data_IF_629361534328
#
_entry.id   IF_629361534328
#
_cell.length_a   1.000
_cell.length_b   1.000
_cell.length_c   1.000
_cell.angle_alpha   90.00
_cell.angle_beta   90.00
_cell.angle_gamma   90.00
#
_symmetry.space_group_name_H-M   'P 1'
#
loop_
_entity.id
_entity.type
_entity.pdbx_description
1 polymer ?
#
# COMPACT_ATOMS: atom_id res chain seq x y z
N UNK A 1 -5.61 -20.86 13.93
CA UNK A 1 -4.96 -22.32 13.66
C UNK A 1 -3.93 -21.67 12.86
N UNK A 2 -2.46 -22.42 13.38
CA UNK A 2 -1.51 -21.89 12.77
C UNK A 2 -1.06 -22.55 11.28
N UNK A 3 -1.51 -22.01 10.28
CA UNK A 3 -0.59 -22.42 8.83
C UNK A 3 0.67 -22.38 8.70
N UNK A 4 1.02 -23.68 7.90
CA UNK A 4 2.51 -23.53 8.04
C UNK A 4 3.23 -22.85 6.43
N UNK A 5 4.27 -22.80 6.66
CA UNK A 5 5.09 -22.14 5.43
C UNK A 5 5.03 -22.54 4.07
N UNK A 6 4.62 -24.39 3.76
CA UNK A 6 4.39 -24.81 2.90
C UNK A 6 2.68 -24.58 2.17
N UNK A 7 1.62 -24.51 3.26
CA UNK A 7 0.76 -23.81 3.56
C UNK A 7 0.50 -22.65 2.32
N UNK A 8 1.12 -21.80 3.33
CA UNK A 8 1.43 -20.23 2.37
C UNK A 8 1.76 -20.18 1.22
N UNK A 9 3.10 -20.67 1.00
CA UNK A 9 3.65 -21.03 -0.52
C UNK A 9 2.39 -21.84 -1.26
N UNK A 10 1.91 -22.78 -1.21
CA UNK A 10 0.58 -23.09 -1.70
C UNK A 10 -0.45 -21.82 -1.91
N UNK A 11 -0.91 -21.52 -1.31
CA UNK A 11 -1.68 -20.27 -1.10
C UNK A 11 -1.47 -18.43 -1.90
N UNK A 12 -0.35 -18.59 -1.68
CA UNK A 12 0.11 -17.11 -2.75
C UNK A 12 0.54 -17.61 -4.33
N UNK A 13 0.42 -19.34 -4.17
CA UNK A 13 0.41 -19.71 -5.83
C UNK A 13 -1.07 -19.70 -6.09
N UNK A 14 -2.14 -19.93 -5.20
CA UNK A 14 -3.33 -20.34 -5.26
C UNK A 14 -4.08 -18.75 -5.54
N UNK A 15 -3.44 -17.49 -5.12
CA UNK A 15 -3.60 -16.16 -4.98
C UNK A 15 -3.17 -16.54 -6.44
N UNK A 16 -2.33 -16.04 -6.88
CA UNK A 16 -1.61 -16.06 -8.34
C UNK A 16 -2.31 -16.80 -9.86
N UNK A 17 -2.51 -18.26 -9.57
CA UNK A 17 -3.60 -18.85 -10.24
C UNK A 17 -4.85 -18.61 -10.81
N UNK A 18 -5.24 -18.13 -9.66
CA UNK A 18 -6.65 -17.71 -9.70
C UNK A 18 -6.60 -15.85 -10.21
N UNK A 19 -5.83 -15.64 -10.06
CA UNK A 19 -5.71 -13.77 -10.92
C UNK A 19 -5.24 -14.25 -12.56
N UNK A 20 -4.37 -15.27 -12.36
CA UNK A 20 -4.01 -15.61 -13.75
C UNK A 20 -5.07 -16.37 -14.44
N UNK A 21 -6.09 -17.08 -13.83
CA UNK A 21 -6.93 -17.60 -14.63
C UNK A 21 -8.57 -16.82 -15.15
N UNK A 22 -8.67 -15.95 -14.37
CA UNK A 22 -9.42 -14.89 -14.65
C UNK A 22 -9.43 -13.83 -16.26
N UNK A 23 -7.87 -13.85 -16.66
CA UNK A 23 -7.29 -12.80 -17.68
C UNK A 23 -7.62 -13.10 -18.89
N UNK A 24 -8.26 -14.37 -18.93
CA UNK A 24 -8.81 -14.86 -20.31
C UNK A 24 -9.87 -14.91 -21.12
N UNK A 25 -10.81 -14.17 -20.20
CA UNK A 25 -12.40 -14.13 -20.75
C UNK A 25 -12.48 -12.57 -21.58
N UNK A 26 -13.17 -12.79 -23.07
CA UNK A 26 -13.29 -11.29 -23.59
C UNK A 26 -14.57 -10.46 -23.36
N UNK A 27 -14.00 -9.30 -23.33
CA UNK A 27 -14.88 -8.39 -22.94
C UNK A 27 -16.46 -7.92 -23.50
N UNK A 28 -17.16 -8.88 -23.83
CA UNK A 28 -18.37 -8.15 -24.86
C UNK A 28 -19.50 -8.56 -24.14
N UNK A 29 -19.49 -8.62 -22.54
CA UNK A 29 -20.95 -9.73 -22.05
C UNK A 29 -21.07 -8.43 -20.38
N UNK A 30 -22.13 -7.92 -20.08
CA UNK A 30 -21.84 -7.05 -19.08
C UNK A 30 -22.41 -7.96 -17.63
N UNK A 31 -23.59 -9.17 -17.91
CA UNK A 31 -23.14 -10.09 -16.92
C UNK A 31 -22.31 -11.04 -16.35
N UNK A 32 -21.25 -10.84 -17.08
CA UNK A 32 -20.38 -11.77 -17.16
C UNK A 32 -19.45 -10.43 -16.07
N UNK A 33 -19.18 -9.82 -16.35
CA UNK A 33 -18.48 -8.39 -16.16
C UNK A 33 -18.99 -8.37 -14.34
N UNK A 34 -20.58 -9.03 -14.45
CA UNK A 34 -21.03 -8.56 -12.27
C UNK A 34 -20.61 -9.30 -12.02
N UNK A 35 -20.22 -10.92 -12.37
CA UNK A 35 -20.60 -11.96 -12.11
C UNK A 35 -19.15 -12.33 -11.45
N UNK A 36 -17.93 -11.78 -12.25
CA UNK A 36 -16.56 -11.68 -11.93
C UNK A 36 -16.21 -10.42 -10.66
N UNK A 37 -17.32 -9.73 -11.12
CA UNK A 37 -16.98 -8.47 -9.57
C UNK A 37 -17.36 -9.64 -8.39
N UNK A 38 -18.44 -9.97 -8.13
CA UNK A 38 -18.46 -10.59 -6.87
C UNK A 38 -17.40 -11.68 -6.44
N UNK A 39 -17.06 -12.86 -7.66
CA UNK A 39 -15.82 -13.94 -7.57
C UNK A 39 -14.75 -12.56 -7.09
N UNK A 40 -14.38 -12.14 -7.66
CA UNK A 40 -13.14 -11.23 -6.96
C UNK A 40 -13.72 -10.56 -5.97
N UNK A 41 -14.81 -10.54 -5.32
CA UNK A 41 -14.60 -9.82 -3.88
C UNK A 41 -14.59 -10.59 -2.61
N UNK A 42 -15.33 -11.71 -3.32
CA UNK A 42 -15.05 -13.22 -2.66
C UNK A 42 -13.82 -13.46 -2.11
N UNK A 43 -13.13 -13.59 -3.13
CA UNK A 43 -11.78 -14.09 -3.52
C UNK A 43 -10.50 -13.11 -2.60
N UNK A 44 -10.65 -11.42 -2.55
CA UNK A 44 -10.01 -11.29 -1.81
C UNK A 44 -10.40 -10.72 -0.42
N UNK A 45 -11.75 -11.14 -0.42
CA UNK A 45 -12.01 -11.46 1.17
C UNK A 45 -11.29 -12.96 2.07
N UNK A 46 -11.23 -13.30 1.58
CA UNK A 46 -10.77 -14.93 1.71
C UNK A 46 -8.85 -14.56 2.22
N UNK A 47 -8.15 -13.83 0.95
CA UNK A 47 -7.22 -12.84 1.65
C UNK A 47 -6.75 -12.40 2.19
N UNK A 48 -7.68 -11.57 2.90
CA UNK A 48 -7.65 -10.45 3.60
C UNK A 48 -8.22 -11.15 5.18
N UNK A 49 -9.01 -12.68 5.12
CA UNK A 49 -9.39 -13.15 6.45
C UNK A 49 -7.86 -13.82 6.82
N UNK A 50 -7.17 -14.36 5.93
CA UNK A 50 -5.86 -14.97 5.85
C UNK A 50 -4.59 -13.46 7.04
N UNK A 51 -4.77 -12.59 5.94
CA UNK A 51 -3.85 -11.46 6.09
C UNK A 51 -4.47 -11.39 7.95
N UNK A 52 -5.64 -10.82 7.86
CA UNK A 52 -5.95 -11.16 9.56
C UNK A 52 -5.47 -12.05 10.12
N UNK A 53 -6.08 -13.17 10.12
CA UNK A 53 -5.74 -14.10 11.25
C UNK A 53 -4.30 -14.36 11.42
N UNK A 54 -3.61 -13.99 10.29
CA UNK A 54 -1.92 -14.07 10.80
C UNK A 54 -1.83 -12.87 11.14
N UNK A 55 -2.48 -11.42 11.40
CA UNK A 55 -2.03 -10.46 12.25
C UNK A 55 -2.71 -11.20 13.96
N UNK A 56 -3.86 -11.61 13.88
CA UNK A 56 -4.65 -12.02 15.40
C UNK A 56 -3.98 -13.12 15.84
N UNK A 57 -3.30 -14.16 15.40
CA UNK A 57 -2.55 -15.15 16.02
C UNK A 57 -1.44 -14.76 16.34
N UNK A 58 -0.46 -14.01 16.50
CA UNK A 58 0.52 -13.25 17.02
C UNK A 58 0.55 -12.19 17.80
N UNK A 59 -0.53 -11.93 17.82
CA UNK A 59 -0.57 -10.74 19.28
C UNK A 59 -0.84 -11.46 20.93
N UNK A 60 -1.14 -12.54 20.71
CA UNK A 60 -1.25 -13.30 22.33
C UNK A 60 -0.40 -14.07 22.98
N UNK A 61 0.91 -14.18 22.21
CA UNK A 61 2.47 -14.99 22.67
C UNK A 61 3.58 -13.68 23.08
N UNK A 62 3.57 -13.61 23.88
CA UNK A 62 4.98 -12.82 23.88
C UNK A 62 6.31 -13.57 23.54
N UNK A 63 6.60 -12.75 22.46
CA UNK A 63 8.36 -13.23 21.66
C UNK A 63 8.99 -12.23 22.15
N UNK A 64 10.34 -12.20 22.51
CA UNK A 64 11.32 -11.71 23.22
C UNK A 64 11.27 -10.66 22.20
N UNK A 65 11.16 -9.05 22.61
CA UNK A 65 11.38 -7.83 22.47
C UNK A 65 12.68 -7.57 21.46
N UNK A 66 12.72 -7.45 20.04
CA UNK A 66 13.33 -7.60 19.13
C UNK A 66 14.60 -7.30 19.45
N UNK A 67 15.39 -7.54 20.00
CA UNK A 67 16.81 -7.86 19.67
C UNK A 67 17.01 -8.59 19.21
N UNK A 68 16.62 -8.64 18.26
CA UNK A 68 17.08 -9.40 16.53
C UNK A 68 17.95 -8.64 16.33
N UNK A 69 19.30 -9.07 16.15
CA UNK A 69 20.50 -8.84 15.81
C UNK A 69 20.99 -9.54 14.37
N UNK A 70 19.50 -9.26 13.67
CA UNK A 70 20.04 -9.80 12.32
C UNK A 70 19.92 -8.76 11.27
N UNK A 71 20.81 -7.68 10.43
CA UNK A 71 20.26 -7.01 10.12
C UNK A 71 19.99 -7.52 8.77
N UNK A 72 18.28 -7.52 8.34
CA UNK A 72 17.19 -6.83 7.64
C UNK A 72 18.12 -6.36 6.17
N UNK A 73 17.93 -7.15 5.42
CA UNK A 73 18.86 -5.78 4.13
C UNK A 73 17.84 -4.94 3.79
N UNK A 74 17.80 -3.91 4.46
CA UNK A 74 16.52 -3.18 4.24
C UNK A 74 17.28 -2.23 3.11
N UNK A 75 16.36 -1.28 2.18
CA UNK A 75 16.69 -0.38 1.48
C UNK A 75 17.44 1.44 2.37
N UNK A 76 17.95 1.60 1.93
CA UNK A 76 18.93 2.64 2.34
C UNK A 76 18.06 3.89 3.24
N UNK A 77 16.91 4.23 2.44
CA UNK A 77 15.75 4.89 2.36
C UNK A 77 14.78 4.61 3.34
N UNK A 78 14.43 3.61 4.21
CA UNK A 78 13.54 2.88 5.31
C UNK A 78 14.83 3.31 6.19
N UNK A 79 14.47 4.82 6.60
CA UNK A 79 14.84 5.51 8.18
C UNK A 79 13.91 5.13 8.87
N UNK A 80 12.78 4.92 9.29
CA UNK A 80 11.95 4.65 10.31
C UNK A 80 12.09 2.89 10.82
N UNK A 81 13.60 1.85 10.37
CA UNK A 81 13.81 0.65 10.30
C UNK A 81 15.41 1.03 10.91
N UNK A 82 15.89 1.66 10.32
CA UNK A 82 17.30 2.05 10.29
C UNK A 82 18.12 2.82 11.07
N UNK A 83 17.37 3.67 10.93
CA UNK A 83 17.71 4.67 12.03
C UNK A 83 16.52 5.79 12.89
N UNK A 84 15.89 4.68 13.68
CA UNK A 84 14.44 5.10 14.45
C UNK A 84 14.99 6.35 15.10
N UNK A 85 15.60 6.75 15.90
CA UNK A 85 16.01 7.91 16.27
C UNK A 85 16.56 9.35 15.87
N UNK A 86 16.17 9.01 14.31
CA UNK A 86 16.90 10.30 13.22
C UNK A 86 16.24 11.41 13.85
N UNK A 87 16.19 13.10 13.45
CA UNK A 87 15.37 14.13 13.44
C UNK A 87 14.17 13.37 11.90
N UNK A 88 14.88 13.26 10.91
CA UNK A 88 13.92 12.69 9.97
C UNK A 88 12.55 11.67 10.25
N UNK A 89 13.08 10.54 11.08
CA UNK A 89 12.23 10.18 12.24
C UNK A 89 11.00 10.54 12.47
N UNK A 90 11.12 11.82 13.75
CA UNK A 90 10.63 12.09 14.05
C UNK A 90 9.84 13.21 13.70
N UNK A 91 10.30 13.39 12.21
CA UNK A 91 9.12 14.59 11.54
C UNK A 91 8.10 13.70 11.07
N UNK A 92 8.64 12.60 10.47
CA UNK A 92 7.53 11.53 10.43
C UNK A 92 6.76 11.10 11.13
N UNK A 93 7.13 10.95 12.24
CA UNK A 93 5.85 10.58 13.24
C UNK A 93 5.29 11.47 13.44
N UNK A 94 5.03 12.93 13.54
CA UNK A 94 4.36 14.14 13.25
C UNK A 94 3.38 13.60 12.20
N UNK A 95 4.08 13.68 11.23
CA UNK A 95 3.23 13.55 10.33
C UNK A 95 2.08 12.26 10.31
N UNK A 96 2.56 11.24 10.83
CA UNK A 96 2.08 9.92 11.30
C UNK A 96 1.06 10.42 11.98
N UNK A 97 1.08 10.87 13.80
CA UNK A 97 -0.06 11.32 14.37
C UNK A 97 -0.99 12.08 13.76
N UNK A 98 -0.70 12.84 12.99
CA UNK A 98 -1.38 14.43 12.23
C UNK A 98 -2.37 13.53 11.31
N UNK A 99 -1.84 12.67 10.56
CA UNK A 99 -2.48 11.36 9.99
C UNK A 99 -3.38 10.52 10.42
N UNK A 100 -2.80 10.37 11.70
CA UNK A 100 -4.18 9.42 12.46
C UNK A 100 -5.16 10.14 12.91
N UNK A 101 -4.94 11.25 13.58
CA UNK A 101 -6.35 11.86 14.01
C UNK A 101 -6.86 12.65 13.22
N UNK A 102 -6.52 13.28 11.93
CA UNK A 102 -7.29 13.98 11.15
C UNK A 102 -7.72 13.51 9.88
N UNK A 103 -7.13 12.24 9.73
CA UNK A 103 -7.38 10.98 8.33
C UNK A 103 -8.72 9.70 9.17
N UNK A 104 -7.62 9.21 9.46
CA UNK A 104 -8.00 7.88 10.01
C UNK A 104 -8.96 7.48 10.93
N UNK A 105 -8.56 8.01 12.57
CA UNK A 105 -9.68 8.42 13.12
C UNK A 105 -10.85 9.35 13.26
N UNK A 106 -10.70 10.31 11.96
CA UNK A 106 -11.76 11.28 12.09
C UNK A 106 -13.51 10.80 11.49
N UNK A 107 -13.01 9.58 10.18
CA UNK A 107 -14.11 9.22 9.95
C UNK A 107 -13.65 7.70 9.90
N UNK A 108 -14.61 6.65 10.52
CA UNK A 108 -14.34 5.09 10.72
C UNK A 108 -14.45 4.38 9.20
N UNK A 109 -14.96 5.09 7.48
CA UNK A 109 -14.62 4.97 6.82
C UNK A 109 -13.14 4.75 6.14
N UNK A 110 -12.46 6.28 6.92
CA UNK A 110 -11.41 6.49 5.95
C UNK A 110 -9.89 5.60 6.42
N UNK A 111 -10.27 4.82 5.84
CA UNK A 111 -9.19 3.52 6.45
C UNK A 111 -8.29 3.92 5.23
N UNK A 112 -8.14 3.80 3.93
CA UNK A 112 -6.80 3.91 2.95
C UNK A 112 -6.28 5.59 2.58
N UNK A 113 -5.30 5.77 1.89
CA UNK A 113 -5.22 7.04 2.16
C UNK A 113 -4.07 6.76 0.85
N UNK A 114 -3.88 7.45 -0.72
CA UNK A 114 -3.13 7.04 -1.41
C UNK A 114 -1.72 8.64 -1.70
N UNK A 115 -0.52 8.27 -1.32
CA UNK A 115 0.60 8.82 -1.43
C UNK A 115 0.92 9.45 -3.48
N UNK A 116 1.06 10.68 -3.30
CA UNK A 116 1.22 11.27 -4.53
C UNK A 116 2.09 12.38 -4.86
N UNK A 117 2.66 12.40 -6.08
CA UNK A 117 3.63 13.55 -6.46
C UNK A 117 3.74 14.40 -7.77
N UNK A 118 4.26 15.53 -7.79
CA UNK A 118 4.04 15.59 -9.16
C UNK A 118 4.52 15.34 -9.84
N UNK A 119 6.00 14.88 -9.87
CA UNK A 119 7.05 14.53 -10.54
C UNK A 119 7.93 13.03 -10.17
N UNK A 120 8.84 12.48 -10.97
CA UNK A 120 9.10 11.51 -10.53
C UNK A 120 10.32 12.19 -9.56
N UNK A 121 10.68 11.15 -8.25
CA UNK A 121 12.04 11.05 -7.75
C UNK A 121 11.79 12.43 -6.43
N UNK A 122 10.52 12.76 -6.15
CA UNK A 122 10.16 13.54 -4.92
C UNK A 122 9.89 12.81 -4.09
N UNK A 123 10.61 12.06 -3.13
CA UNK A 123 10.42 11.10 -2.49
C UNK A 123 9.05 10.16 -1.93
N UNK A 124 8.16 9.85 -2.87
CA UNK A 124 6.93 9.34 -2.38
C UNK A 124 6.94 8.08 -1.74
N UNK A 125 7.58 7.13 -2.22
CA UNK A 125 7.59 6.33 -2.22
C UNK A 125 8.25 5.87 -0.91
N UNK A 126 9.43 6.78 -0.96
CA UNK A 126 10.61 6.98 1.10
C UNK A 126 9.37 7.31 1.42
N UNK A 127 8.46 8.21 1.71
CA UNK A 127 7.45 8.79 2.19
C UNK A 127 6.16 7.55 2.89
N UNK A 128 5.91 6.73 1.64
CA UNK A 128 5.25 5.84 1.79
C UNK A 128 5.11 4.77 2.58
N UNK A 129 6.44 4.10 2.55
CA UNK A 129 6.87 3.18 2.98
C UNK A 129 7.30 3.17 4.19
N UNK A 130 8.03 4.49 4.65
CA UNK A 130 8.39 4.73 6.01
C UNK A 130 6.69 5.01 7.48
N UNK A 131 5.69 5.79 6.32
CA UNK A 131 5.16 5.78 7.31
C UNK A 131 4.39 4.52 7.61
N UNK A 132 4.21 4.09 6.52
CA UNK A 132 3.68 2.23 7.07
C UNK A 132 4.19 1.58 8.00
N UNK A 133 5.63 1.98 8.00
CA UNK A 133 6.29 1.49 9.08
C UNK A 133 6.25 2.06 10.63
N UNK A 134 6.21 3.20 10.57
CA UNK A 134 5.97 4.19 11.85
C UNK A 134 4.37 3.55 12.08
N UNK A 135 3.31 3.64 11.75
CA UNK A 135 2.02 3.10 11.71
C UNK A 135 1.79 1.75 12.43
N UNK A 136 2.81 0.96 11.77
CA UNK A 136 3.44 -0.89 12.23
C UNK A 136 3.97 -0.78 13.09
N UNK A 137 4.52 -0.33 13.44
CA UNK A 137 5.41 0.15 14.81
C UNK A 137 5.00 0.50 16.51
N UNK A 138 3.37 0.73 15.75
CA UNK A 138 2.52 1.89 17.10
C UNK A 138 1.51 0.52 16.90
N UNK A 139 1.99 -0.74 16.60
CA UNK A 139 1.05 -1.85 16.72
C UNK A 139 -0.66 -1.77 15.57
N UNK A 140 -0.67 -0.60 15.06
CA UNK A 140 -1.55 -0.52 13.60
C UNK A 140 -1.28 -1.54 12.74
N UNK A 141 -2.08 -2.38 12.19
CA UNK A 141 -2.64 -3.02 11.58
C UNK A 141 -2.27 -2.17 9.72
N UNK A 142 -1.28 -2.28 9.03
CA UNK A 142 -0.91 -1.55 8.52
C UNK A 142 -0.68 -2.46 6.95
N UNK A 143 -1.47 -1.96 5.74
CA UNK A 143 -0.80 -2.23 4.65
C UNK A 143 -0.18 -1.02 3.83
N UNK A 144 0.63 -1.55 2.97
CA UNK A 144 0.69 -0.74 2.02
C UNK A 144 1.04 -1.55 0.76
N UNK A 145 0.36 -0.88 -0.22
CA UNK A 145 0.09 -0.89 -1.33
C UNK A 145 1.30 -0.59 -2.45
N UNK A 146 1.72 -1.15 -3.28
CA UNK A 146 2.84 0.06 -4.67
C UNK A 146 1.97 -0.69 -6.27
N UNK A 147 1.30 0.40 -6.42
CA UNK A 147 0.29 0.85 -7.38
C UNK A 147 1.19 1.38 -8.10
N UNK A 148 2.70 1.84 -8.43
CA UNK A 148 2.97 2.36 -9.54
C UNK A 148 3.97 1.00 -9.90
N UNK A 149 2.83 0.73 -10.69
CA UNK A 149 3.14 -0.42 -11.91
C UNK A 149 4.39 0.31 -13.20
N UNK A 150 4.40 1.03 -13.06
CA UNK A 150 5.33 1.61 -14.60
C UNK A 150 7.21 1.76 -14.06
N UNK A 151 7.24 2.27 -12.24
CA UNK A 151 8.23 1.86 -11.95
C UNK A 151 8.28 1.71 -10.51
N UNK A 152 7.99 0.41 -10.25
CA UNK A 152 7.75 -0.59 -9.08
C UNK A 152 8.79 -0.20 -8.12
N UNK A 153 8.95 -0.11 -7.01
CA UNK A 153 10.32 0.32 -5.86
C UNK A 153 9.99 -0.38 -4.32
N UNK A 154 8.74 -0.72 -4.21
CA UNK A 154 8.51 -1.16 -2.69
C UNK A 154 9.08 -2.68 -2.41
N UNK A 155 8.98 -3.55 -3.56
CA UNK A 155 9.50 -4.73 -3.52
C UNK A 155 11.26 -4.69 -2.88
N UNK A 156 11.97 -4.02 -3.69
CA UNK A 156 13.30 -3.81 -3.38
C UNK A 156 13.75 -3.24 -2.10
N UNK A 157 13.29 -1.99 -1.68
CA UNK A 157 13.21 -1.29 -0.37
C UNK A 157 12.71 -2.32 0.83
N UNK A 158 12.22 -3.07 0.53
CA UNK A 158 11.85 -3.87 1.70
C UNK A 158 12.47 -5.56 1.05
N UNK A 159 13.42 -5.97 0.44
CA UNK A 159 14.16 -6.75 -0.19
C UNK A 159 13.41 -8.10 -0.17
N UNK A 160 11.70 -8.40 -0.74
CA UNK A 160 10.85 -9.04 -1.02
C UNK A 160 11.82 -9.67 -1.88
N UNK A 161 11.89 -11.09 -1.55
CA UNK A 161 12.41 -11.86 -2.56
C UNK A 161 11.61 -12.46 -3.69
N UNK A 162 10.43 -12.25 -3.71
CA UNK A 162 9.83 -12.35 -4.86
C UNK A 162 8.57 -10.98 -5.78
N UNK A 163 8.75 -10.63 -6.68
CA UNK A 163 7.83 -9.92 -6.76
C UNK A 163 7.49 -9.97 -7.90
N UNK A 164 7.31 -11.14 -7.87
CA UNK A 164 6.54 -11.75 -9.35
C UNK A 164 5.49 -12.99 -9.03
N UNK A 165 5.63 -13.37 -8.02
CA UNK A 165 4.32 -14.17 -6.74
C UNK A 165 2.96 -12.79 -6.53
N UNK A 166 2.16 -13.36 -6.92
CA UNK A 166 0.54 -12.60 -6.54
C UNK A 166 0.31 -13.10 -5.38
N UNK A 167 1.44 -12.52 -4.40
CA UNK A 167 1.89 -13.08 -2.64
C UNK A 167 1.62 -11.05 -2.29
N UNK A 168 0.57 -11.53 -1.41
CA UNK A 168 0.25 -10.21 -0.27
C UNK A 168 1.53 -10.57 0.95
N UNK A 169 2.29 -10.00 0.99
CA UNK A 169 3.91 -10.13 1.41
C UNK A 169 3.23 -10.02 3.24
N UNK A 170 3.62 -11.53 3.73
CA UNK A 170 3.72 -11.35 5.13
C UNK A 170 4.13 -10.26 5.99
N UNK A 171 3.94 -10.12 7.25
CA UNK A 171 4.84 -9.06 8.04
C UNK A 171 6.14 -9.57 7.59
N UNK A 172 6.60 -7.61 6.98
CA UNK A 172 7.89 -7.48 6.81
C UNK A 172 9.01 -7.81 7.72
N UNK A 173 9.75 -9.01 7.55
CA UNK A 173 11.13 -9.44 8.44
C UNK A 173 11.32 -8.30 8.89
N UNK A 174 11.14 -7.92 10.34
CA UNK A 174 11.74 -6.26 11.11
C UNK A 174 10.63 -5.82 11.04
N UNK A 175 9.47 -6.00 10.66
CA UNK A 175 8.42 -5.09 11.16
C UNK A 175 7.15 -5.76 11.52
N UNK A 176 6.87 -5.77 12.58
CA UNK A 176 5.51 -6.23 13.25
C UNK A 176 4.28 -5.42 12.85
N UNK A 177 3.03 -5.91 12.37
CA UNK A 177 2.21 -5.38 11.75
C UNK A 177 2.16 -4.85 10.49
N UNK A 178 2.64 -4.71 9.87
CA UNK A 178 3.07 -4.48 8.33
C UNK A 178 3.15 -5.27 7.24
N UNK A 179 2.08 -5.27 6.15
CA UNK A 179 1.86 -6.34 5.10
C UNK A 179 2.07 -5.16 3.43
N UNK A 180 2.54 -5.87 2.74
CA UNK A 180 2.93 -5.37 1.63
C UNK A 180 2.18 -6.37 0.09
N UNK A 181 1.51 -5.48 -0.52
CA UNK A 181 0.74 -5.78 -1.73
C UNK A 181 2.29 -4.99 -2.91
N UNK A 182 3.09 -5.67 -3.75
CA UNK A 182 3.65 -5.20 -4.40
C UNK A 182 3.14 -5.00 -5.65
N UNK A 183 3.92 -4.36 -6.42
CA UNK A 183 3.38 -3.79 -8.08
C UNK A 183 3.05 -4.85 -9.37
N UNK A 184 3.74 -5.65 -8.93
CA UNK A 184 3.64 -7.30 -9.50
C UNK A 184 2.45 -7.89 -9.59
N UNK A 185 2.08 -8.40 -8.08
CA UNK A 185 0.92 -8.95 -7.41
C UNK A 185 0.04 -8.30 -7.87
N UNK A 186 -0.10 -6.70 -8.02
CA UNK A 186 -1.11 -6.14 -8.83
C UNK A 186 -1.19 -6.32 -10.60
N UNK A 187 -0.29 -6.09 -10.90
CA UNK A 187 0.00 -6.47 -12.66
C UNK A 187 -0.52 -7.90 -12.93
N UNK A 188 -0.19 -8.74 -12.02
CA UNK A 188 -0.85 -10.03 -12.31
C UNK A 188 -2.65 -10.13 -12.65
N UNK A 189 -3.26 -8.97 -11.74
CA UNK A 189 -4.88 -8.63 -11.35
C UNK A 189 -5.28 -8.12 -12.96
N UNK A 190 -4.40 -7.96 -14.13
CA UNK A 190 -4.63 -7.53 -15.63
C UNK A 190 -5.24 -6.19 -15.33
N UNK A 191 -4.88 -5.56 -15.15
CA UNK A 191 -4.80 -4.22 -15.07
C UNK A 191 -5.77 -3.66 -16.56
N UNK A 192 -6.95 -3.52 -16.32
CA UNK A 192 -7.85 -3.87 -17.17
C UNK A 192 -8.67 -2.42 -17.27
N UNK A 193 -9.52 -1.87 -18.36
CA UNK A 193 -10.04 -0.47 -18.32
C UNK A 193 -10.92 -0.12 -17.00
N UNK A 194 -10.58 -0.81 -15.95
CA UNK A 194 -11.09 -0.27 -14.69
C UNK A 194 -10.31 -0.67 -13.54
N UNK A 195 -9.23 -0.12 -13.85
CA UNK A 195 -8.03 -0.09 -12.57
C UNK A 195 -8.72 0.72 -11.00
N UNK A 196 -9.68 1.76 -11.09
CA UNK A 196 -10.64 1.93 -9.87
C UNK A 196 -10.98 1.04 -9.13
N UNK A 197 -11.84 0.59 -10.55
CA UNK A 197 -12.84 -0.73 -9.71
C UNK A 197 -12.15 -1.61 -8.99
N UNK A 198 -11.16 -2.18 -9.28
CA UNK A 198 -10.11 -3.52 -9.49
C UNK A 198 -9.60 -2.65 -7.59
N UNK A 199 -8.79 -2.10 -7.53
CA UNK A 199 -8.10 -1.54 -6.37
C UNK A 199 -9.12 -0.99 -5.35
N UNK A 200 -10.18 -0.51 -5.79
CA UNK A 200 -11.38 0.07 -4.89
C UNK A 200 -12.28 -1.35 -4.15
N UNK A 201 -12.01 -2.58 -4.95
CA UNK A 201 -12.70 -3.96 -4.43
C UNK A 201 -11.48 -4.34 -3.38
N UNK A 202 -10.36 -4.19 -3.79
CA UNK A 202 -9.28 -4.98 -2.85
C UNK A 202 -8.91 -4.25 -1.72
N UNK A 203 -8.93 -2.90 -1.67
CA UNK A 203 -9.02 -1.86 -0.72
C UNK A 203 -10.22 -2.23 0.48
N UNK A 204 -11.49 -2.44 0.11
CA UNK A 204 -12.56 -2.61 0.68
C UNK A 204 -12.64 -4.28 1.22
N UNK A 205 -12.07 -5.06 0.66
CA UNK A 205 -11.87 -6.47 1.21
C UNK A 205 -11.02 -6.54 2.11
N UNK A 206 -10.11 -5.64 1.84
CA UNK A 206 -9.37 -5.61 3.18
C UNK A 206 -9.14 -4.59 4.54
N UNK A 207 -10.51 -4.41 4.44
CA UNK A 207 -11.08 -3.27 5.46
C UNK A 207 -11.20 -3.40 6.60
N UNK A 208 -11.57 -5.32 6.29
CA UNK A 208 -11.44 -6.15 7.98
C UNK A 208 -10.10 -6.19 8.71
N UNK A 209 -9.14 -6.70 7.73
CA UNK A 209 -7.74 -7.19 7.96
C UNK A 209 -7.05 -6.13 8.56
N UNK A 210 -6.69 -4.90 7.96
CA UNK A 210 -6.08 -3.48 8.19
C UNK A 210 -6.89 -2.14 8.57
N UNK A 211 -6.10 -2.08 9.67
CA UNK A 211 -6.90 -0.52 10.31
C UNK A 211 -6.42 0.68 9.57
N UNK A 212 -4.88 1.25 8.59
CA UNK A 212 -4.88 2.00 7.78
C UNK A 212 -4.19 0.99 6.81
N UNK A 213 -4.08 1.86 5.65
CA UNK A 213 -4.05 1.19 4.12
C UNK A 213 -3.02 2.26 3.49
N UNK A 214 -1.65 2.56 2.98
CA UNK A 214 -0.84 3.27 2.31
C UNK A 214 -1.03 2.90 0.78
N UNK A 215 -1.64 4.03 -0.19
CA UNK A 215 -1.14 3.05 -1.82
C UNK A 215 0.01 4.25 -2.24
N UNK A 216 1.10 3.89 -2.51
CA UNK A 216 2.14 4.52 -3.35
C UNK A 216 1.43 4.89 -4.51
N UNK A 217 1.54 5.81 -5.34
CA UNK A 217 0.76 5.55 -6.56
C UNK A 217 1.96 6.22 -7.50
N UNK A 218 1.85 6.13 -9.00
CA UNK A 218 3.15 6.59 -9.76
C UNK A 218 2.99 8.18 -10.08
N UNK A 219 3.94 8.88 -10.30
CA UNK A 219 4.07 10.09 -10.44
C UNK A 219 3.19 11.01 -11.74
N UNK A 220 2.37 12.18 -11.26
CA UNK A 220 1.65 12.70 -12.31
C UNK A 220 2.34 12.89 -13.38
N UNK A 221 3.13 13.24 -13.46
CA UNK A 221 4.25 13.60 -14.88
C UNK A 221 4.01 12.41 -15.42
N UNK A 222 4.08 11.11 -15.34
CA UNK A 222 4.26 9.80 -16.01
C UNK A 222 2.82 8.94 -16.40
N UNK A 223 1.94 9.36 -15.95
CA UNK A 223 0.88 8.45 -16.06
C UNK A 223 0.01 9.00 -14.83
N UNK A 224 -1.70 8.96 -15.47
CA UNK A 224 -3.09 9.44 -14.98
C UNK A 224 -2.94 8.13 -13.90
N UNK A 225 -2.52 7.33 -13.89
CA UNK A 225 -3.08 6.02 -12.55
C UNK A 225 -2.96 6.75 -11.36
N UNK A 226 -2.16 7.86 -10.84
CA UNK A 226 -2.27 8.50 -9.30
C UNK A 226 -3.74 8.78 -9.70
N UNK A 227 -4.33 9.16 -10.49
CA UNK A 227 -5.61 9.99 -9.74
C UNK A 227 -6.44 9.02 -9.88
N UNK A 228 -6.47 7.69 -10.88
CA UNK A 228 -7.21 6.43 -10.40
C UNK A 228 -6.73 5.67 -9.05
N UNK A 229 -5.68 5.94 -8.17
CA UNK A 229 -5.91 5.39 -7.38
C UNK A 229 -5.96 6.03 -6.12
N UNK A 230 -6.07 7.33 -6.31
CA UNK A 230 -6.50 8.77 -5.45
C UNK A 230 -7.63 8.43 -5.13
N UNK A 231 -9.10 8.08 -6.49
CA UNK A 231 -10.41 7.64 -6.14
C UNK A 231 -10.55 7.00 -5.30
N UNK A 232 -10.01 5.34 -5.63
CA UNK A 232 -10.02 4.35 -4.71
C UNK A 232 -9.84 4.48 -3.57
N UNK A 233 -8.99 5.62 -3.22
CA UNK A 233 -8.71 5.83 -1.59
C UNK A 233 -9.55 6.61 -0.91
N UNK A 234 -10.30 7.59 -1.97
CA UNK A 234 -10.83 9.02 -1.61
C UNK A 234 -9.70 9.78 -1.03
N UNK A 235 -8.79 9.65 -0.75
CA UNK A 235 -8.20 10.74 -0.30
C UNK A 235 -6.45 10.39 -0.09
N UNK A 236 -5.71 12.23 -0.18
CA UNK A 236 -4.45 11.62 -0.84
C UNK A 236 -3.91 12.84 -0.37
N UNK A 237 -2.54 12.20 0.42
CA UNK A 237 -1.31 12.73 0.43
C UNK A 237 -0.43 13.28 -0.54
N UNK A 238 0.21 14.75 -0.56
CA UNK A 238 0.87 14.65 -1.26
C UNK A 238 2.54 15.40 -1.12
N UNK A 239 3.52 14.61 -1.77
CA UNK A 239 5.08 14.50 -1.46
C UNK A 239 4.93 15.74 -2.79
N UNK A 240 6.36 16.48 -2.15
CA UNK A 240 6.79 17.67 -2.60
C UNK A 240 8.22 17.31 -2.54
N UNK A 241 8.99 17.97 -2.63
CA UNK A 241 10.67 18.31 -2.60
C UNK A 241 11.43 19.49 -2.88
N UNK A 242 11.75 19.98 -1.59
CA UNK A 242 12.75 21.31 -1.35
C UNK A 242 13.39 21.37 -2.58
N UNK A 243 13.37 22.77 -3.14
CA UNK A 243 14.06 23.33 -4.03
C UNK A 243 14.25 22.41 -5.28
N UNK A 244 13.02 21.39 -5.69
CA UNK A 244 13.09 20.93 -6.74
C UNK A 244 11.47 20.69 -7.62
N UNK A 245 10.44 20.39 -6.46
CA UNK A 245 9.14 20.38 -6.91
C UNK A 245 8.55 21.63 -7.34
N UNK A 246 8.11 21.84 -8.69
CA UNK A 246 7.84 22.50 -8.90
C UNK A 246 6.24 23.20 -9.12
N UNK A 247 6.18 24.17 -7.97
CA UNK A 247 4.84 24.67 -7.14
C UNK A 247 3.52 24.49 -8.65
N UNK A 248 3.73 25.54 -9.73
CA UNK A 248 2.68 24.91 -11.24
C UNK A 248 2.49 23.22 -10.77
N UNK A 249 3.33 22.70 -11.05
CA UNK A 249 3.08 21.22 -11.65
C UNK A 249 2.29 20.55 -10.20
N UNK A 250 2.16 21.12 -9.00
CA UNK A 250 1.70 20.22 -7.86
C UNK A 250 0.74 20.99 -7.49
N UNK A 251 0.40 22.35 -7.75
CA UNK A 251 -1.11 22.70 -7.82
C UNK A 251 -1.64 22.05 -8.67
N UNK A 252 -1.52 22.18 -9.93
CA UNK A 252 -2.32 21.20 -11.40
C UNK A 252 -2.62 19.97 -10.69
N UNK A 253 -1.72 19.46 -10.23
CA UNK A 253 -1.90 17.62 -9.66
C UNK A 253 -3.37 17.60 -8.91
N UNK A 254 -3.24 18.81 -7.67
CA UNK A 254 -3.96 18.99 -6.71
C UNK A 254 -5.18 19.04 -7.14
N UNK A 255 -5.12 20.55 -8.21
CA UNK A 255 -6.70 20.99 -8.73
C UNK A 255 -7.30 19.93 -9.01
N UNK A 256 -6.86 18.99 -9.97
CA UNK A 256 -7.32 17.42 -10.80
C UNK A 256 -7.84 16.54 -9.74
N UNK A 257 -6.93 16.62 -8.98
CA UNK A 257 -7.56 15.41 -7.27
C UNK A 257 -8.96 16.02 -6.75
N UNK A 258 -8.57 17.45 -6.60
CA UNK A 258 -9.91 18.19 -6.06
C UNK A 258 -11.31 18.36 -6.75
N UNK A 259 -11.22 18.52 -8.13
CA UNK A 259 -12.31 18.36 -9.49
C UNK A 259 -12.97 17.10 -9.76
N UNK A 260 -11.78 15.95 -9.19
CA UNK A 260 -12.53 14.66 -9.06
C UNK A 260 -13.10 14.29 -7.85
N UNK A 261 -12.97 15.47 -6.58
CA UNK A 261 -13.51 14.69 -5.71
C UNK A 261 -12.82 14.17 -4.52
N UNK A 262 -11.15 14.15 -4.55
CA UNK A 262 -10.28 13.50 -3.78
C UNK A 262 -9.81 14.38 -2.54
N UNK A 263 -10.28 13.91 -1.58
CA UNK A 263 -9.35 14.86 -0.42
C UNK A 263 -8.09 14.84 -0.35
N UNK A 264 -7.82 16.33 -0.28
CA UNK A 264 -6.12 16.31 0.04
C UNK A 264 -6.10 16.20 1.64
N UNK A 265 -5.35 15.30 1.88
CA UNK A 265 -6.05 15.72 3.97
C UNK A 265 -4.45 16.58 4.16
N UNK A 266 -3.62 16.97 3.07
CA UNK A 266 -2.13 17.57 3.37
C UNK A 266 -0.98 17.29 2.58
N UNK A 267 0.01 18.22 2.70
CA UNK A 267 1.37 17.94 1.91
C UNK A 267 2.72 17.44 2.96
N UNK A 268 3.40 16.58 2.40
CA UNK A 268 4.86 16.44 3.40
C UNK A 268 6.21 16.92 2.33
N UNK A 269 6.66 18.04 2.26
CA UNK A 269 8.09 18.64 1.83
C UNK A 269 9.25 17.42 2.34
N UNK A 270 9.65 16.87 1.37
CA UNK A 270 10.97 16.24 1.98
C UNK A 270 12.41 16.90 1.61
N UNK A 271 13.16 17.20 2.17
CA UNK A 271 14.49 17.76 2.21
C UNK A 271 15.37 16.55 1.82
N UNK A 272 16.75 17.19 0.85
CA UNK A 272 17.87 16.53 0.61
C UNK A 272 18.23 15.79 1.80
#
# INVERSE_FOLDING_TARGET
MKYNSREWDELSVRIADLLVAEARVDDDRPEEAARLSQDRTVLFRRAAAMLGDASVAHGQSAWPSATATGSVSVGDDLFALKSPHSPRVADLRRVAQTLAMRWFLAEPKHKALSIISADRREGRTVVASNLACIFAQSGVRTLLIDADLRNPAIHTKFSLADPICGAIHRPVRGVENLSVIPAATLSELRYDRFMQSALQSLIEAMDDAFEVIFVDTPAAATSNDYQIAALATTGALCVTRAGVTRARRSSRMLDLCEDAGIAIVGGVMVRP
#
